data_IF_222412289676
#
_entry.id   IF_222412289676
#
_cell.length_a   1.000
_cell.length_b   1.000
_cell.length_c   1.000
_cell.angle_alpha   90.00
_cell.angle_beta   90.00
_cell.angle_gamma   90.00
#
_symmetry.space_group_name_H-M   'P 1'
#
loop_
_entity.id
_entity.type
_entity.pdbx_description
1 polymer ?
#
# COMPACT_ATOMS: atom_id res chain seq x y z
N UNK A 1 22.60 18.92 25.64
CA UNK A 1 21.54 17.68 26.14
C UNK A 1 20.35 18.98 26.35
N UNK A 2 19.54 18.53 24.85
CA UNK A 2 18.20 18.71 24.82
C UNK A 2 17.25 17.79 25.43
N UNK A 3 16.57 18.30 26.12
CA UNK A 3 15.69 17.01 26.66
C UNK A 3 14.39 17.00 25.98
N UNK A 4 14.38 15.88 25.09
CA UNK A 4 12.79 15.58 24.45
C UNK A 4 11.41 15.65 25.28
N UNK A 5 10.90 16.89 24.76
CA UNK A 5 9.76 16.75 25.61
C UNK A 5 8.74 16.37 24.86
N UNK A 6 8.13 14.82 25.57
CA UNK A 6 7.30 13.84 25.31
C UNK A 6 5.88 14.60 25.56
N UNK A 7 5.07 15.37 24.53
CA UNK A 7 3.76 15.75 24.76
C UNK A 7 2.86 14.26 24.50
N UNK A 8 1.75 13.89 25.32
CA UNK A 8 1.04 12.85 25.87
C UNK A 8 -0.17 13.17 24.66
N UNK A 9 -0.02 13.25 23.33
CA UNK A 9 -1.34 12.72 22.62
C UNK A 9 -1.95 12.13 22.71
N UNK A 10 -3.01 11.67 23.67
CA UNK A 10 -3.93 11.12 24.18
C UNK A 10 -5.10 11.12 23.11
N UNK A 11 -5.33 10.55 22.09
CA UNK A 11 -6.19 10.16 20.69
C UNK A 11 -6.78 8.47 21.25
N UNK A 12 -7.58 8.73 21.85
CA UNK A 12 -8.53 7.36 21.73
C UNK A 12 -8.65 7.12 20.81
N UNK A 13 -8.82 6.02 19.96
CA UNK A 13 -9.99 5.59 18.59
C UNK A 13 -10.51 4.77 19.10
N UNK A 14 -11.75 4.61 18.81
CA UNK A 14 -12.71 3.47 18.83
C UNK A 14 -12.54 2.47 17.76
N UNK A 15 -12.29 1.93 17.58
CA UNK A 15 -11.78 1.00 16.07
C UNK A 15 -13.28 -0.33 16.24
N UNK A 16 -14.25 0.50 15.39
CA UNK A 16 -15.42 -0.71 16.17
C UNK A 16 -15.33 -2.28 15.66
N UNK A 17 -15.20 -3.04 16.25
CA UNK A 17 -15.93 -4.10 15.64
C UNK A 17 -16.42 -4.77 14.65
N UNK A 18 -16.03 -5.45 13.74
CA UNK A 18 -16.46 -5.61 12.36
C UNK A 18 -17.97 -6.41 12.61
N UNK A 19 -18.85 -5.27 12.83
CA UNK A 19 -20.37 -5.82 12.94
C UNK A 19 -20.94 -6.88 12.12
N UNK A 20 -20.94 -8.15 12.87
CA UNK A 20 -21.44 -9.06 12.18
C UNK A 20 -22.66 -8.00 11.52
N UNK A 21 -22.60 -7.93 9.92
CA UNK A 21 -24.34 -7.24 9.10
C UNK A 21 -25.07 -8.47 9.37
N UNK A 22 -26.47 -7.96 9.96
CA UNK A 22 -27.08 -9.14 9.86
C UNK A 22 -27.73 -8.69 8.28
N UNK A 23 -27.31 -9.98 7.37
CA UNK A 23 -27.76 -9.34 6.07
C UNK A 23 -29.71 -9.15 5.99
N UNK A 24 -29.73 -7.64 6.21
CA UNK A 24 -31.02 -7.27 5.24
C UNK A 24 -30.48 -7.64 4.27
N UNK A 25 -31.88 -8.48 3.17
CA UNK A 25 -32.06 -8.88 1.89
C UNK A 25 -31.48 -7.73 1.15
N UNK A 26 -30.44 -7.42 0.64
CA UNK A 26 -30.40 -6.83 -0.32
C UNK A 26 -30.84 -6.43 -1.03
N UNK A 27 -31.99 -5.57 -1.47
CA UNK A 27 -32.67 -4.71 -2.81
C UNK A 27 -31.48 -4.77 -4.23
N UNK A 28 -31.69 -5.92 -5.03
CA UNK A 28 -30.99 -6.13 -5.98
C UNK A 28 -30.08 -5.31 -6.46
N UNK A 29 -28.97 -4.48 -6.06
CA UNK A 29 -28.26 -3.22 -6.60
C UNK A 29 -28.01 -3.18 -7.66
N UNK A 30 -28.46 -2.30 -8.35
CA UNK A 30 -27.99 -1.96 -9.92
C UNK A 30 -26.61 -2.48 -9.74
N UNK A 31 -26.10 -3.53 -10.56
CA UNK A 31 -24.83 -3.72 -10.80
C UNK A 31 -23.99 -2.92 -11.66
N UNK A 32 -24.47 -2.18 -12.30
CA UNK A 32 -23.72 -1.12 -12.80
C UNK A 32 -24.57 0.27 -12.71
N UNK A 33 -23.73 1.53 -12.94
CA UNK A 33 -24.09 2.74 -12.68
C UNK A 33 -25.03 2.69 -13.85
N UNK A 34 -25.92 2.99 -14.17
CA UNK A 34 -26.91 3.73 -15.22
C UNK A 34 -26.29 5.03 -16.60
N UNK A 35 -25.44 5.77 -15.51
CA UNK A 35 -24.66 6.60 -16.59
C UNK A 35 -23.74 6.94 -15.46
N UNK A 36 -22.17 6.88 -16.00
CA UNK A 36 -21.06 7.33 -15.59
C UNK A 36 -21.09 9.00 -14.97
N UNK A 37 -20.47 9.28 -13.88
CA UNK A 37 -20.02 10.66 -13.27
C UNK A 37 -19.68 11.84 -14.12
N UNK A 38 -19.15 10.70 -14.90
CA UNK A 38 -17.92 11.63 -16.14
C UNK A 38 -18.86 12.06 -17.41
N UNK A 39 -19.93 11.68 -17.52
CA UNK A 39 -21.26 11.77 -18.50
C UNK A 39 -21.50 13.56 -18.47
N UNK A 40 -20.91 14.64 -17.66
CA UNK A 40 -21.38 15.56 -17.35
C UNK A 40 -20.61 16.68 -16.77
N UNK A 41 -20.15 17.65 -16.90
CA UNK A 41 -19.41 19.21 -16.50
C UNK A 41 -17.75 18.61 -16.75
N UNK A 42 -17.52 19.57 -16.22
CA UNK A 42 -15.88 19.84 -16.61
C UNK A 42 -14.90 18.93 -16.04
N UNK A 43 -14.05 18.05 -16.52
CA UNK A 43 -13.39 17.25 -15.43
C UNK A 43 -11.68 17.58 -15.84
N UNK A 44 -11.43 17.25 -14.84
CA UNK A 44 -9.37 17.18 -15.08
C UNK A 44 -8.80 15.78 -14.04
N UNK A 45 -7.82 15.48 -14.94
CA UNK A 45 -7.64 13.99 -14.75
C UNK A 45 -6.25 14.36 -14.01
N UNK A 46 -5.69 14.36 -12.82
CA UNK A 46 -4.62 14.35 -12.01
C UNK A 46 -4.04 12.94 -12.26
N UNK A 47 -2.59 12.84 -12.11
CA UNK A 47 -1.50 11.85 -11.94
C UNK A 47 -1.38 11.67 -10.64
N UNK A 48 -1.00 10.60 -10.33
CA UNK A 48 -0.63 9.77 -8.31
C UNK A 48 0.65 9.61 -8.77
N UNK A 49 1.69 9.38 -8.19
CA UNK A 49 2.94 8.58 -8.28
C UNK A 49 2.95 7.51 -7.42
N UNK A 50 2.17 7.54 -6.20
CA UNK A 50 2.44 6.74 -4.77
C UNK A 50 1.33 7.30 -3.70
N UNK A 51 1.03 6.39 -2.80
CA UNK A 51 0.54 6.74 -1.85
C UNK A 51 0.82 7.80 -1.33
N UNK A 52 -0.28 8.78 -0.13
CA UNK A 52 -0.14 9.74 0.73
C UNK A 52 -1.03 10.60 0.27
N UNK A 53 -0.70 11.83 1.63
CA UNK A 53 -2.04 13.33 1.34
C UNK A 53 -1.00 13.67 0.31
N UNK A 54 -2.26 14.38 -0.85
CA UNK A 54 -2.16 15.55 -1.86
C UNK A 54 -2.46 16.95 -1.55
N UNK A 55 -1.75 17.84 -1.34
CA UNK A 55 -3.08 18.95 -1.66
C UNK A 55 -2.49 19.61 -2.90
N UNK A 56 -3.77 20.02 -3.28
CA UNK A 56 -4.47 20.71 -4.35
C UNK A 56 -4.45 22.45 -3.73
N UNK A 57 -3.55 23.06 -3.97
CA UNK A 57 -3.84 24.70 -3.53
C UNK A 57 -4.49 24.98 -4.83
N UNK A 58 -5.29 25.99 -3.88
CA UNK A 58 -5.90 27.36 -4.63
C UNK A 58 -5.50 27.98 -6.17
N UNK A 59 -4.21 28.15 -5.84
CA UNK A 59 -3.27 28.59 -7.22
C UNK A 59 -3.00 27.38 -8.40
N UNK A 60 -2.74 25.88 -7.67
CA UNK A 60 -3.14 24.91 -8.83
C UNK A 60 -4.44 24.88 -9.46
N UNK A 61 -5.42 25.01 -8.47
CA UNK A 61 -7.13 24.74 -9.02
C UNK A 61 -7.36 25.85 -10.01
N UNK A 62 -6.70 26.79 -9.74
CA UNK A 62 -7.48 28.39 -10.54
C UNK A 62 -6.61 27.71 -11.95
N UNK A 63 -5.22 27.60 -11.81
CA UNK A 63 -4.78 27.32 -12.84
C UNK A 63 -4.76 25.90 -13.83
N UNK A 64 -5.50 25.14 -13.29
CA UNK A 64 -5.99 24.07 -13.71
C UNK A 64 -7.74 24.42 -14.73
N UNK A 65 -7.89 25.56 -14.31
CA UNK A 65 -9.41 26.22 -14.93
C UNK A 65 -10.20 25.94 -13.90
N UNK A 66 -10.36 25.65 -12.51
CA UNK A 66 -11.52 25.70 -11.77
C UNK A 66 -11.46 27.51 -10.96
N UNK A 67 -12.77 27.55 -11.23
CA UNK A 67 -12.79 28.94 -10.74
C UNK A 67 -13.74 29.55 -9.15
N UNK A 68 -14.09 28.51 -8.63
CA UNK A 68 -14.62 28.23 -7.56
C UNK A 68 -13.29 26.86 -6.86
N UNK A 69 -12.44 27.12 -6.35
CA UNK A 69 -12.02 26.18 -5.60
C UNK A 69 -11.91 25.59 -4.39
N UNK A 70 -13.11 26.10 -3.72
CA UNK A 70 -13.20 25.67 -2.44
C UNK A 70 -14.96 24.75 -3.04
N UNK A 71 -15.14 24.52 -4.02
CA UNK A 71 -16.66 23.79 -4.68
C UNK A 71 -15.69 22.39 -5.64
N UNK A 72 -14.17 22.25 -5.32
CA UNK A 72 -13.74 21.42 -6.16
C UNK A 72 -14.18 20.30 -5.40
N UNK A 73 -14.25 19.15 -5.94
CA UNK A 73 -14.47 17.32 -5.65
C UNK A 73 -13.78 16.41 -5.75
N UNK A 74 -13.21 15.66 -5.97
CA UNK A 74 -12.11 14.53 -5.94
C UNK A 74 -12.49 13.31 -6.13
N UNK A 75 -12.79 12.55 -7.86
CA UNK A 75 -13.52 11.56 -7.59
C UNK A 75 -12.15 10.36 -8.16
N UNK A 76 -12.24 9.58 -7.42
CA UNK A 76 -11.51 7.92 -7.98
C UNK A 76 -11.26 7.05 -6.62
N UNK A 77 -10.32 6.22 -7.27
CA UNK A 77 -10.14 4.72 -5.99
C UNK A 77 -8.63 4.53 -6.23
N UNK A 78 -8.00 5.51 -6.89
CA UNK A 78 -6.38 4.81 -7.11
C UNK A 78 -6.14 4.06 -8.07
N UNK A 79 -5.01 3.93 -7.78
CA UNK A 79 -4.64 2.31 -8.41
C UNK A 79 -4.54 1.16 -8.63
N UNK A 80 -6.01 0.99 -7.96
CA UNK A 80 -6.87 -0.15 -7.61
C UNK A 80 -6.87 -1.05 -8.98
N UNK A 81 -6.62 -2.07 -9.34
CA UNK A 81 -7.25 -2.50 -10.57
C UNK A 81 -9.01 -3.42 -9.98
N UNK A 82 -9.69 -3.42 -11.35
CA UNK A 82 -10.71 -3.75 -11.40
C UNK A 82 -10.65 -5.13 -11.74
N UNK A 83 -11.62 -6.21 -10.55
CA UNK A 83 -11.86 -7.15 -11.53
C UNK A 83 -11.98 -7.50 -12.47
N UNK A 84 -11.00 -8.90 -13.30
CA UNK A 84 -10.90 -9.47 -13.81
C UNK A 84 -12.03 -10.61 -14.33
N UNK A 85 -12.77 -11.04 -13.41
CA UNK A 85 -14.11 -11.55 -13.43
C UNK A 85 -14.93 -10.42 -13.80
N UNK A 86 -15.75 -10.50 -14.72
CA UNK A 86 -17.08 -9.58 -14.89
C UNK A 86 -18.17 -10.66 -14.16
N UNK A 87 -18.14 -11.52 -14.12
CA UNK A 87 -19.01 -12.30 -13.17
C UNK A 87 -18.98 -12.47 -12.04
N UNK A 88 -19.26 -12.19 -10.80
CA UNK A 88 -19.32 -12.25 -9.35
C UNK A 88 -19.99 -12.80 -9.13
N UNK A 89 -19.52 -14.17 -8.45
CA UNK A 89 -20.41 -15.46 -7.97
C UNK A 89 -19.44 -15.16 -6.52
N UNK A 90 -19.68 -14.57 -5.70
CA UNK A 90 -19.59 -14.29 -4.67
C UNK A 90 -19.98 -15.25 -3.01
N UNK A 91 -20.90 -16.49 -3.26
CA UNK A 91 -21.04 -17.12 -2.95
C UNK A 91 -19.92 -18.48 -2.86
N UNK A 92 -19.43 -18.76 -4.23
CA UNK A 92 -18.21 -19.67 -3.98
C UNK A 92 -17.25 -19.78 -3.85
N UNK A 93 -16.61 -18.36 -3.64
CA UNK A 93 -15.24 -18.73 -2.93
C UNK A 93 -14.87 -18.02 -2.08
N UNK A 94 -15.05 -17.19 -1.06
CA UNK A 94 -15.17 -16.83 0.21
C UNK A 94 -14.28 -15.61 0.40
N UNK A 95 -13.98 -15.22 -0.63
CA UNK A 95 -12.90 -13.93 -0.73
C UNK A 95 -13.86 -12.72 -0.94
N UNK A 96 -13.85 -11.47 0.24
CA UNK A 96 -14.65 -10.74 -0.56
C UNK A 96 -13.45 -9.63 -0.75
N UNK A 97 -13.28 -10.10 -2.31
CA UNK A 97 -12.78 -9.01 -2.95
C UNK A 97 -13.22 -7.71 -3.03
N UNK A 98 -12.20 -6.72 -2.84
CA UNK A 98 -12.84 -5.33 -2.60
C UNK A 98 -13.06 -5.15 -3.92
N UNK A 99 -14.41 -5.03 -4.01
CA UNK A 99 -14.89 -4.46 -5.21
C UNK A 99 -14.44 -3.09 -5.55
N UNK A 100 -14.08 -3.03 -6.72
CA UNK A 100 -13.50 -1.53 -7.45
C UNK A 100 -15.37 -1.36 -7.60
N UNK A 101 -15.76 -0.29 -7.56
CA UNK A 101 -16.96 0.13 -8.36
C UNK A 101 -16.79 0.27 -9.89
N UNK A 102 -17.85 0.07 -10.24
CA UNK A 102 -17.82 0.56 -12.10
C UNK A 102 -18.14 1.98 -12.18
N UNK A 103 -18.07 3.09 -11.53
CA UNK A 103 -17.94 3.80 -12.03
C UNK A 103 -16.88 5.15 -11.14
N UNK A 104 -16.55 6.06 -10.79
CA UNK A 104 -16.01 7.27 -9.95
C UNK A 104 -16.72 7.03 -8.51
N UNK A 105 -15.81 7.27 -7.73
CA UNK A 105 -16.98 7.53 -6.15
C UNK A 105 -16.05 8.57 -5.84
N UNK A 106 -16.91 9.57 -5.30
CA UNK A 106 -15.95 10.80 -4.39
C UNK A 106 -15.22 10.54 -3.44
N UNK A 107 -13.78 11.06 -3.41
CA UNK A 107 -12.71 10.47 -1.94
C UNK A 107 -12.91 12.16 -1.32
N UNK A 108 -13.58 11.85 0.08
CA UNK A 108 -13.46 13.01 1.05
C UNK A 108 -12.44 13.94 1.22
N UNK A 109 -12.51 15.13 1.20
CA UNK A 109 -11.29 15.87 1.54
C UNK A 109 -11.30 16.60 2.20
N UNK A 110 -9.97 17.51 2.86
CA UNK A 110 -9.98 18.10 4.30
C UNK A 110 -9.23 19.84 3.23
N UNK A 111 -10.34 20.75 3.71
CA UNK A 111 -9.84 21.98 3.14
C UNK A 111 -9.27 22.87 4.59
N UNK A 112 -8.22 23.29 4.54
CA UNK A 112 -7.75 24.29 5.21
C UNK A 112 -6.68 25.31 4.52
N UNK A 113 -7.79 26.70 4.85
CA UNK A 113 -7.43 27.59 4.01
C UNK A 113 -6.82 27.40 2.49
N UNK A 114 -6.27 27.96 2.14
CA UNK A 114 -6.41 27.76 0.35
C UNK A 114 -5.78 26.21 -0.27
N UNK A 115 -5.33 25.81 1.09
CA UNK A 115 -5.33 23.84 0.75
C UNK A 115 -6.30 23.30 0.52
N UNK A 116 -6.88 22.04 -0.48
CA UNK A 116 -7.66 21.09 -0.53
C UNK A 116 -6.61 19.63 -0.11
N UNK A 117 -6.87 19.00 0.87
CA UNK A 117 -5.95 17.92 1.23
C UNK A 117 -6.86 16.86 0.96
N UNK A 118 -6.12 15.83 -0.05
CA UNK A 118 -7.05 14.16 0.31
C UNK A 118 -6.04 13.08 0.14
N UNK A 119 -6.29 11.99 0.50
CA UNK A 119 -5.56 11.01 0.44
C UNK A 119 -5.52 9.83 -0.75
N UNK A 120 -4.66 9.99 -1.20
CA UNK A 120 -4.70 9.28 -2.56
C UNK A 120 -3.73 7.78 -2.58
N UNK A 121 -4.57 6.66 -2.74
CA UNK A 121 -3.90 5.64 -3.36
C UNK A 121 -2.89 5.17 -4.41
N UNK A 122 -1.97 4.45 -3.87
CA UNK A 122 -0.17 4.47 -4.79
C UNK A 122 -1.41 3.23 -6.29
N UNK A 123 -0.13 2.71 -6.73
CA UNK A 123 -0.47 1.37 -7.73
C UNK A 123 -0.05 0.25 -6.47
N UNK A 124 0.61 0.44 -5.78
CA UNK A 124 0.99 -0.67 -5.01
C UNK A 124 -0.10 -0.95 -3.44
N UNK A 125 -0.48 -1.79 -3.04
CA UNK A 125 -1.18 -1.98 -2.00
C UNK A 125 -0.30 -2.97 -1.38
N UNK A 126 -0.39 -2.56 -0.15
CA UNK A 126 0.32 -3.03 1.55
C UNK A 126 -1.29 -3.99 2.31
N UNK A 127 -1.56 -5.14 2.37
CA UNK A 127 -2.09 -5.84 3.30
C UNK A 127 -1.59 -6.57 4.16
N UNK A 128 -2.02 -5.97 5.73
CA UNK A 128 -1.69 -6.75 6.70
C UNK A 128 -2.77 -8.10 6.87
N UNK A 129 -2.51 -8.90 7.25
CA UNK A 129 -3.37 -10.26 7.95
C UNK A 129 -3.34 -9.98 9.41
N UNK A 130 -4.25 -9.60 10.26
CA UNK A 130 -4.16 -9.20 11.34
C UNK A 130 -4.39 -10.97 11.96
N UNK A 131 -4.79 -11.60 11.60
CA UNK A 131 -4.77 -13.49 12.32
C UNK A 131 -3.54 -13.79 12.29
N UNK A 132 -2.89 -13.87 10.98
CA UNK A 132 -1.86 -14.70 10.93
C UNK A 132 -0.52 -13.70 11.29
N UNK A 133 -0.88 -12.05 10.63
CA UNK A 133 0.74 -11.60 11.63
C UNK A 133 1.22 -11.14 10.16
N UNK A 134 0.87 -11.76 9.01
CA UNK A 134 1.77 -11.71 7.65
C UNK A 134 1.01 -10.34 7.09
N UNK A 135 2.13 -9.79 5.80
CA UNK A 135 2.41 -8.92 5.08
C UNK A 135 2.11 -9.93 3.80
N UNK A 136 1.22 -9.46 2.76
CA UNK A 136 1.34 -9.46 1.32
C UNK A 136 1.16 -8.14 0.94
N UNK A 137 1.49 -8.06 -0.55
CA UNK A 137 0.90 -7.05 -1.55
C UNK A 137 1.12 -7.35 -2.90
N UNK A 138 0.73 -6.64 -3.44
CA UNK A 138 -0.17 -6.15 -4.81
C UNK A 138 0.50 -4.89 -5.84
N UNK A 139 0.89 -5.36 -7.02
CA UNK A 139 1.08 -3.61 -8.25
C UNK A 139 0.20 -4.00 -8.82
N UNK A 140 -0.21 -2.80 -9.32
CA UNK A 140 -0.98 -2.87 -10.74
C UNK A 140 -0.52 -3.09 -11.75
N UNK A 141 -0.95 -4.48 -12.33
CA UNK A 141 0.04 -4.98 -13.57
C UNK A 141 -0.42 -3.74 -15.16
N UNK A 142 -0.86 -2.98 -14.92
CA UNK A 142 -1.69 -2.26 -15.88
C UNK A 142 -1.27 -0.47 -16.19
N UNK A 143 -0.82 -0.59 -15.23
CA UNK A 143 -0.55 1.46 -14.82
C UNK A 143 0.74 1.39 -13.78
N UNK A 144 1.70 2.28 -13.78
CA UNK A 144 2.73 3.00 -13.12
C UNK A 144 1.97 3.93 -11.85
N UNK A 145 0.57 4.31 -12.73
CA UNK A 145 0.48 5.84 -12.26
C UNK A 145 -1.35 5.78 -11.82
N UNK A 146 -1.44 5.97 -10.36
CA UNK A 146 -2.88 5.76 -10.02
C UNK A 146 -3.50 7.42 -10.85
N UNK A 147 -4.63 7.66 -10.97
CA UNK A 147 -5.73 8.74 -11.43
C UNK A 147 -6.68 9.29 -10.28
N UNK A 148 -6.82 10.11 -10.72
CA UNK A 148 -7.91 10.90 -9.60
C UNK A 148 -8.43 11.93 -10.77
N UNK A 149 -9.90 12.08 -10.33
CA UNK A 149 -10.46 13.20 -11.35
C UNK A 149 -11.07 14.17 -10.49
N UNK A 150 -10.90 15.44 -11.15
CA UNK A 150 -11.10 16.73 -10.44
C UNK A 150 -12.43 17.53 -11.00
N UNK A 151 -13.74 17.37 -10.43
CA UNK A 151 -14.61 18.99 -11.01
C UNK A 151 -15.40 19.58 -9.91
N UNK A 152 -15.74 20.95 -10.16
CA UNK A 152 -16.74 21.60 -9.80
C UNK A 152 -18.15 21.14 -9.01
N UNK A 153 -18.37 21.40 -8.26
CA UNK A 153 -20.08 20.87 -8.05
C UNK A 153 -20.12 21.24 -6.53
N UNK A 154 -21.80 21.15 -6.17
CA UNK A 154 -22.08 21.63 -4.67
C UNK A 154 -21.84 20.51 -3.59
N UNK A 155 -21.98 20.87 -2.40
CA UNK A 155 -21.78 19.47 -1.67
C UNK A 155 -20.66 18.67 -1.21
N UNK A 156 -19.24 19.20 -1.84
CA UNK A 156 -18.11 18.05 -1.70
C UNK A 156 -18.01 17.58 -0.58
N UNK A 157 -18.07 16.45 -0.39
CA UNK A 157 -17.18 15.22 0.75
C UNK A 157 -16.05 15.91 1.28
N UNK A 158 -16.47 16.17 2.59
CA UNK A 158 -15.33 16.74 3.47
C UNK A 158 -14.91 15.44 4.69
N UNK A 159 -13.90 15.09 5.07
CA UNK A 159 -13.15 14.46 6.30
C UNK A 159 -14.35 14.89 7.07
N UNK A 160 -14.62 14.10 7.74
CA UNK A 160 -15.18 14.61 9.25
C UNK A 160 -14.45 14.05 10.43
N UNK A 161 -14.25 15.03 11.58
CA UNK A 161 -13.41 14.55 12.73
C UNK A 161 -14.61 13.86 13.60
N UNK A 162 -13.42 12.70 14.12
CA UNK A 162 -14.27 12.00 14.99
C UNK A 162 -14.42 12.68 16.51
N UNK A 163 -15.42 11.71 16.89
CA UNK A 163 -15.42 12.37 18.22
C UNK A 163 -14.79 11.80 19.43
N UNK A 164 -14.24 12.64 19.76
CA UNK A 164 -12.86 12.27 21.11
C UNK A 164 -13.64 11.49 22.31
N UNK A 165 -12.70 9.98 22.40
CA UNK A 165 -13.32 9.20 23.16
C UNK A 165 -13.00 9.18 24.50
N UNK A 166 -13.37 9.58 25.36
CA UNK A 166 -12.79 9.55 27.12
C UNK A 166 -13.10 8.01 27.46
N UNK A 167 -11.96 7.87 27.19
CA UNK A 167 -11.65 6.14 28.01
C UNK A 167 -10.56 5.81 28.76
N UNK A 168 -10.54 4.78 29.87
CA UNK A 168 -9.03 4.33 30.15
C UNK A 168 -9.33 3.26 29.33
N UNK A 169 -8.04 3.47 27.84
CA UNK A 169 -7.72 2.52 27.16
C UNK A 169 -6.42 1.79 27.85
N UNK A 170 -7.27 0.58 27.37
CA UNK A 170 -6.45 -0.08 28.13
C UNK A 170 -5.13 -0.67 27.22
N UNK A 171 -4.76 -0.07 26.05
CA UNK A 171 -3.67 -0.53 25.07
C UNK A 171 -3.01 0.86 24.91
N UNK A 172 -1.83 1.22 24.98
CA UNK A 172 -0.70 2.22 24.05
C UNK A 172 0.09 1.71 23.03
N UNK A 173 -0.33 1.83 21.96
CA UNK A 173 0.68 1.67 21.03
C UNK A 173 2.03 2.78 20.52
N UNK A 174 3.24 2.48 20.51
CA UNK A 174 4.42 3.62 20.12
C UNK A 174 4.56 3.23 18.86
N UNK A 175 4.02 1.78 18.33
CA UNK A 175 4.92 0.57 17.15
C UNK A 175 3.20 0.21 16.77
N UNK A 176 3.94 -0.28 15.35
CA UNK A 176 2.64 -0.90 14.33
C UNK A 176 3.48 -1.82 13.57
N UNK A 177 3.16 -2.80 13.00
CA UNK A 177 3.74 -3.57 12.31
C UNK A 177 3.65 -3.04 11.20
N UNK A 178 4.65 -2.94 10.14
CA UNK A 178 5.05 -2.41 9.09
C UNK A 178 6.07 -3.22 8.26
N UNK A 179 5.91 -3.15 6.55
CA UNK A 179 6.23 -3.99 5.37
C UNK A 179 7.36 -3.04 4.66
N UNK A 180 8.52 -2.83 4.72
CA UNK A 180 9.05 -2.56 3.73
C UNK A 180 9.49 -3.03 2.58
N UNK A 181 8.92 -2.82 1.21
CA UNK A 181 8.89 -3.52 0.09
C UNK A 181 9.73 -2.85 -0.96
N UNK A 182 10.46 -3.64 -1.41
CA UNK A 182 11.39 -3.57 -3.13
C UNK A 182 10.86 -4.45 -3.89
N UNK A 183 9.98 -4.01 -4.76
CA UNK A 183 9.55 -4.41 -6.05
C UNK A 183 9.45 -3.69 -7.30
N UNK A 184 9.97 -3.89 -8.30
CA UNK A 184 9.85 -2.94 -9.71
C UNK A 184 9.50 -4.16 -10.18
N UNK A 185 8.42 -3.52 -11.03
CA UNK A 185 7.97 -4.32 -12.28
C UNK A 185 8.50 -3.36 -13.13
N UNK A 186 9.91 -3.97 -13.99
CA UNK A 186 10.02 -3.24 -15.10
C UNK A 186 10.31 -4.14 -16.23
N UNK A 187 10.03 -5.67 -16.67
CA UNK A 187 10.63 -6.65 -17.10
C UNK A 187 9.44 -7.74 -17.35
N UNK A 188 9.44 -8.32 -18.41
CA UNK A 188 8.65 -9.25 -18.46
C UNK A 188 9.98 -10.55 -18.79
N UNK A 189 9.67 -11.92 -17.70
CA UNK A 189 10.54 -12.84 -17.87
C UNK A 189 10.60 -13.61 -19.23
N UNK A 190 9.55 -13.59 -19.95
CA UNK A 190 8.99 -13.95 -21.14
C UNK A 190 8.84 -13.35 -22.17
N UNK A 191 8.36 -13.31 -23.71
CA UNK A 191 7.61 -12.35 -24.38
C UNK A 191 6.06 -12.43 -24.04
N UNK A 192 5.24 -12.14 -23.16
CA UNK A 192 3.85 -12.25 -22.55
C UNK A 192 3.96 -12.43 -21.26
N UNK A 193 2.76 -12.37 -20.44
CA UNK A 193 2.20 -12.68 -19.02
C UNK A 193 2.09 -11.25 -18.60
N UNK A 194 1.28 -11.40 -17.37
CA UNK A 194 1.12 -9.77 -16.89
C UNK A 194 1.69 -9.36 -15.33
N UNK A 195 2.52 -10.42 -15.06
CA UNK A 195 3.47 -10.57 -14.19
C UNK A 195 4.74 -10.05 -14.27
N UNK A 196 4.81 -8.88 -14.19
CA UNK A 196 6.37 -8.08 -14.03
C UNK A 196 7.63 -8.32 -13.33
N UNK A 197 8.85 -7.80 -13.24
CA UNK A 197 9.88 -8.50 -12.54
C UNK A 197 10.77 -7.09 -12.70
N UNK A 198 12.34 -7.54 -12.04
CA UNK A 198 13.03 -6.52 -12.17
C UNK A 198 13.35 -6.13 -13.22
N UNK A 199 14.01 -5.43 -14.09
CA UNK A 199 14.77 -4.95 -14.93
C UNK A 199 16.01 -5.99 -15.03
N UNK A 200 16.82 -6.35 -14.49
CA UNK A 200 17.92 -6.77 -14.00
C UNK A 200 18.07 -8.23 -14.65
N UNK A 201 18.55 -8.62 -15.87
CA UNK A 201 18.61 -10.37 -16.33
C UNK A 201 19.92 -10.87 -15.53
N UNK A 202 19.80 -11.91 -14.93
CA UNK A 202 20.91 -12.28 -14.10
C UNK A 202 21.68 -13.17 -15.61
N UNK A 203 20.98 -13.62 -16.60
CA UNK A 203 21.50 -13.76 -17.80
C UNK A 203 23.17 -13.24 -18.30
N UNK A 204 22.71 -12.13 -18.27
CA UNK A 204 24.04 -10.96 -18.72
C UNK A 204 25.07 -10.60 -17.38
N UNK A 205 24.02 -10.36 -16.38
CA UNK A 205 25.45 -10.37 -15.52
C UNK A 205 24.53 -11.00 -14.10
N UNK A 206 25.27 -12.19 -13.40
CA UNK A 206 25.11 -13.33 -12.83
C UNK A 206 24.50 -12.40 -11.23
N UNK A 207 25.12 -11.39 -10.75
CA UNK A 207 24.91 -10.44 -9.13
C UNK A 207 24.14 -9.20 -10.02
N UNK A 208 23.07 -8.92 -8.82
CA UNK A 208 22.98 -7.87 -8.54
C UNK A 208 22.57 -7.30 -7.13
N UNK A 209 23.11 -5.82 -6.88
CA UNK A 209 23.43 -5.20 -5.59
C UNK A 209 22.00 -4.12 -5.26
N UNK A 210 21.10 -4.33 -4.54
CA UNK A 210 20.08 -3.10 -4.21
C UNK A 210 19.59 -3.06 -2.77
N UNK A 211 19.16 -1.81 -2.28
CA UNK A 211 19.22 -1.23 -1.33
C UNK A 211 17.70 -1.66 -0.90
N UNK A 212 16.79 -1.97 0.33
CA UNK A 212 15.66 -2.01 0.90
C UNK A 212 16.20 -1.16 2.64
N UNK A 213 14.84 -0.04 2.16
CA UNK A 213 14.93 1.17 2.77
C UNK A 213 14.24 0.81 4.99
N UNK A 214 14.99 0.85 5.27
CA UNK A 214 13.85 0.70 6.69
C UNK A 214 13.84 1.93 7.52
N UNK A 215 12.66 2.72 7.53
CA UNK A 215 12.24 3.54 8.29
C UNK A 215 11.78 3.21 9.89
N UNK A 216 12.37 3.95 11.00
CA UNK A 216 11.46 4.44 12.56
C UNK A 216 11.66 3.00 12.78
N UNK A 217 13.12 1.93 12.83
CA UNK A 217 12.89 0.49 13.32
C UNK A 217 12.75 0.66 14.89
N UNK A 218 11.95 -0.23 15.39
CA UNK A 218 11.96 0.03 16.75
C UNK A 218 13.27 -0.82 17.42
N UNK A 219 14.06 -0.46 18.00
CA UNK A 219 15.35 -0.84 18.66
C UNK A 219 15.40 -3.04 19.23
N UNK A 220 14.26 -2.77 19.97
CA UNK A 220 14.04 -4.46 20.13
C UNK A 220 13.19 -5.05 19.37
N UNK A 221 13.29 -4.82 18.14
CA UNK A 221 12.99 -5.54 16.80
C UNK A 221 13.33 -7.39 17.03
N UNK A 222 14.66 -7.10 17.32
CA UNK A 222 15.25 -8.38 16.93
C UNK A 222 15.44 -8.99 15.43
N UNK A 223 15.64 -10.15 15.45
CA UNK A 223 15.70 -11.04 14.10
C UNK A 223 13.61 -10.72 13.30
N UNK A 224 14.03 -10.09 11.88
CA UNK A 224 12.48 -9.98 11.62
C UNK A 224 12.24 -10.69 10.35
N UNK A 225 11.14 -10.66 9.66
CA UNK A 225 10.90 -12.27 8.80
C UNK A 225 11.11 -11.43 7.21
N UNK A 226 11.92 -11.95 6.40
CA UNK A 226 12.56 -11.39 5.11
C UNK A 226 12.05 -12.33 4.10
N UNK A 227 11.54 -11.79 3.38
CA UNK A 227 10.37 -12.46 2.13
C UNK A 227 11.70 -12.17 1.23
N UNK A 228 11.70 -12.94 0.09
CA UNK A 228 12.57 -12.66 -0.84
C UNK A 228 11.84 -14.03 -2.07
N UNK A 229 11.41 -13.21 -3.30
CA UNK A 229 10.87 -14.18 -4.67
C UNK A 229 11.48 -13.71 -5.55
N UNK A 230 12.00 -14.40 -6.35
CA UNK A 230 12.81 -14.83 -7.64
C UNK A 230 12.37 -15.99 -8.68
N UNK A 231 12.34 -15.07 -10.08
CA UNK A 231 12.22 -16.46 -10.83
C UNK A 231 12.82 -16.71 -11.89
N UNK A 232 12.64 -17.48 -12.24
CA UNK A 232 13.58 -17.62 -13.59
C UNK A 232 12.90 -18.65 -14.85
N UNK A 233 13.13 -18.37 -16.06
CA UNK A 233 12.66 -19.19 -17.25
C UNK A 233 13.58 -20.48 -17.86
N UNK A 234 13.69 -21.11 -17.48
CA UNK A 234 14.48 -22.60 -17.52
C UNK A 234 13.59 -23.61 -17.88
N UNK A 235 13.49 -24.20 -18.89
CA UNK A 235 12.53 -25.60 -19.13
C UNK A 235 13.90 -26.75 -19.24
N UNK A 236 14.76 -26.68 -18.42
CA UNK A 236 16.00 -27.73 -18.85
C UNK A 236 16.86 -27.99 -17.38
N UNK A 237 16.81 -26.58 -16.87
CA UNK A 237 17.54 -26.86 -15.38
C UNK A 237 17.11 -25.96 -14.31
N UNK A 238 17.45 -26.43 -13.01
CA UNK A 238 17.14 -25.42 -11.79
C UNK A 238 17.98 -24.26 -12.00
N UNK A 239 17.35 -22.88 -11.54
CA UNK A 239 18.11 -21.63 -11.80
C UNK A 239 18.26 -21.67 -10.15
N UNK A 240 19.47 -21.27 -9.17
CA UNK A 240 19.75 -21.21 -7.70
C UNK A 240 19.88 -19.51 -7.75
N UNK A 241 19.87 -19.09 -6.63
CA UNK A 241 20.16 -17.81 -6.43
C UNK A 241 19.97 -17.77 -5.02
N UNK A 242 21.66 -17.37 -4.82
CA UNK A 242 22.06 -17.17 -3.05
C UNK A 242 22.15 -15.23 -2.94
N UNK A 243 21.31 -15.25 -1.87
CA UNK A 243 21.16 -13.86 -1.25
C UNK A 243 21.61 -13.83 -0.13
N UNK A 244 22.51 -12.34 -0.15
CA UNK A 244 22.94 -11.66 1.31
C UNK A 244 22.40 -10.37 1.65
N UNK A 245 22.55 -10.26 3.04
CA UNK A 245 21.85 -8.91 3.77
C UNK A 245 23.31 -8.79 4.32
N UNK A 246 23.29 -7.49 3.94
CA UNK A 246 24.53 -6.65 4.68
C UNK A 246 25.94 -7.23 4.96
N UNK A 247 26.56 -8.25 3.94
CA UNK A 247 27.38 -8.89 3.96
C UNK A 247 27.02 -10.87 4.53
N UNK A 248 25.86 -10.64 4.97
CA UNK A 248 26.03 -11.87 5.10
C UNK A 248 24.92 -13.03 4.78
N UNK A 249 25.22 -14.45 4.81
CA UNK A 249 24.48 -15.04 3.66
C UNK A 249 23.76 -15.21 4.53
N UNK A 250 21.98 -14.72 3.88
CA UNK A 250 20.49 -15.44 4.03
C UNK A 250 20.26 -17.39 3.89
N UNK A 251 20.90 -17.35 2.62
CA UNK A 251 19.78 -18.26 2.12
C UNK A 251 19.98 -18.53 0.56
N UNK A 252 19.65 -19.97 0.29
CA UNK A 252 19.45 -20.19 -1.08
C UNK A 252 17.99 -20.03 -1.90
N UNK A 253 18.01 -19.46 -2.95
CA UNK A 253 16.19 -19.25 -3.81
C UNK A 253 16.54 -20.59 -4.73
N UNK A 254 16.00 -21.41 -5.38
CA UNK A 254 15.73 -22.78 -6.00
C UNK A 254 14.55 -22.63 -7.63
N UNK A 255 14.45 -21.43 -8.33
CA UNK A 255 13.34 -21.51 -9.35
C UNK A 255 13.37 -22.99 -10.07
N UNK A 256 12.52 -24.10 -10.47
CA UNK A 256 12.81 -25.56 -10.88
C UNK A 256 12.70 -25.00 -12.42
N UNK A 257 13.33 -26.12 -12.99
CA UNK A 257 12.52 -26.49 -14.51
C UNK A 257 10.95 -26.27 -14.69
N UNK A 258 10.89 -25.69 -15.60
CA UNK A 258 9.17 -25.51 -15.79
C UNK A 258 9.02 -26.46 -16.98
N UNK A 259 7.70 -27.00 -16.96
CA UNK A 259 6.69 -27.22 -18.04
C UNK A 259 6.72 -26.47 -19.51
N UNK A 260 7.18 -26.61 -20.52
CA UNK A 260 7.00 -25.96 -21.81
C UNK A 260 5.29 -25.48 -22.12
N UNK A 261 4.29 -26.58 -21.96
CA UNK A 261 3.21 -27.01 -22.17
C UNK A 261 2.29 -25.86 -21.23
N UNK A 262 2.74 -25.67 -20.05
CA UNK A 262 1.93 -25.03 -19.31
C UNK A 262 2.29 -23.69 -18.42
N UNK A 263 3.36 -23.44 -18.70
CA UNK A 263 4.40 -22.33 -17.81
C UNK A 263 5.44 -21.80 -19.11
N UNK A 264 5.61 -20.39 -18.63
CA UNK A 264 6.80 -19.87 -19.21
C UNK A 264 8.12 -19.47 -18.19
N UNK A 265 7.44 -19.51 -17.18
CA UNK A 265 8.70 -19.27 -15.81
C UNK A 265 8.76 -19.95 -14.64
N UNK A 266 9.20 -20.32 -13.55
CA UNK A 266 9.29 -20.71 -12.53
C UNK A 266 9.19 -19.61 -11.12
N UNK A 267 8.72 -19.82 -10.04
CA UNK A 267 8.94 -18.61 -8.62
C UNK A 267 9.69 -19.66 -7.90
N UNK A 268 10.29 -19.03 -6.98
CA UNK A 268 10.50 -19.72 -5.95
C UNK A 268 11.03 -18.23 -4.98
N UNK A 269 9.88 -18.47 -3.60
CA UNK A 269 9.37 -17.51 -2.56
C UNK A 269 9.91 -18.14 -1.24
N UNK A 270 10.87 -17.07 -0.61
CA UNK A 270 11.42 -18.13 0.64
C UNK A 270 11.44 -16.85 1.64
N UNK A 271 10.95 -17.09 2.95
CA UNK A 271 11.38 -16.55 4.13
C UNK A 271 12.16 -16.59 5.01
N UNK A 272 13.19 -16.06 4.81
CA UNK A 272 14.06 -15.49 6.04
C UNK A 272 14.29 -14.77 7.50
N UNK A 273 14.95 -14.65 8.62
CA UNK A 273 14.85 -14.50 9.71
C UNK A 273 16.37 -13.90 9.63
N UNK A 274 16.28 -12.38 10.14
CA UNK A 274 17.49 -11.64 10.37
C UNK A 274 17.83 -10.38 10.80
N UNK A 275 18.69 -9.85 12.03
CA UNK A 275 18.81 -8.67 11.70
C UNK A 275 18.67 -7.23 10.97
N UNK A 276 18.09 -6.65 10.75
CA UNK A 276 17.74 -5.16 9.93
C UNK A 276 18.34 -3.98 10.60
N UNK A 277 18.83 -3.16 10.05
CA UNK A 277 19.70 -1.57 10.26
C UNK A 277 18.06 -0.33 9.90
N UNK A 278 18.37 0.12 10.62
CA UNK A 278 17.78 1.76 10.56
C UNK A 278 18.16 2.25 8.79
N UNK A 279 17.24 2.55 8.09
CA UNK A 279 17.58 3.33 6.73
C UNK A 279 18.11 1.68 5.73
N UNK A 280 19.44 2.59 4.90
CA UNK A 280 19.54 1.08 4.09
C UNK A 280 19.95 -0.29 4.20
N UNK A 281 19.18 -1.14 3.82
CA UNK A 281 19.99 -2.74 4.19
C UNK A 281 19.89 -3.37 2.51
N UNK A 282 21.17 -3.58 2.51
CA UNK A 282 21.73 -3.91 1.23
C UNK A 282 21.70 -5.25 1.13
N UNK A 283 20.73 -5.55 -0.11
CA UNK A 283 20.70 -7.24 -0.82
C UNK A 283 22.13 -7.25 -1.78
N UNK A 284 22.48 -8.59 -1.89
CA UNK A 284 23.53 -8.97 -2.74
C UNK A 284 22.47 -10.39 -3.27
N UNK A 285 22.36 -10.50 -4.55
CA UNK A 285 21.81 -11.87 -5.50
C UNK A 285 22.59 -12.06 -6.05
N UNK A 286 23.20 -13.94 -5.85
CA UNK A 286 24.10 -14.03 -7.24
C UNK A 286 23.39 -15.67 -7.75
N UNK A 287 23.75 -15.47 -9.15
CA UNK A 287 23.08 -16.90 -9.44
C UNK A 287 24.16 -17.91 -10.04
N UNK A 288 23.83 -19.03 -10.14
CA UNK A 288 24.65 -20.21 -10.75
C UNK A 288 24.69 -20.38 -12.04
N UNK A 289 24.49 -19.22 -12.93
CA UNK A 289 24.39 -18.94 -14.58
C UNK A 289 23.39 -19.67 -15.30
N UNK A 290 23.75 -18.71 -16.49
CA UNK A 290 22.98 -19.16 -17.88
C UNK A 290 22.20 -18.33 -17.96
N UNK A 291 20.55 -19.18 -17.01
CA UNK A 291 19.16 -19.03 -17.26
C UNK A 291 18.76 -17.89 -17.09
N UNK A 292 17.98 -16.90 -17.96
CA UNK A 292 17.34 -15.88 -17.83
C UNK A 292 16.42 -15.66 -16.81
N UNK A 293 16.38 -14.99 -15.29
CA UNK A 293 16.29 -14.94 -14.15
C UNK A 293 16.31 -13.73 -13.72
N UNK A 294 15.07 -13.02 -13.37
CA UNK A 294 15.12 -12.20 -12.50
C UNK A 294 14.52 -12.05 -10.61
N UNK A 295 14.90 -10.21 -10.37
CA UNK A 295 14.07 -10.56 -9.19
C UNK A 295 12.63 -10.17 -9.37
N UNK A 296 11.76 -10.81 -8.22
CA UNK A 296 10.60 -10.20 -8.63
C UNK A 296 10.49 -9.35 -6.96
N UNK A 297 10.73 -9.64 -5.91
CA UNK A 297 10.05 -8.86 -4.80
C UNK A 297 11.09 -9.31 -3.42
N UNK A 298 11.50 -8.12 -2.55
CA UNK A 298 12.17 -8.20 -1.27
C UNK A 298 11.19 -7.86 -0.67
N UNK A 299 10.04 -8.51 0.91
CA UNK A 299 9.71 -7.62 1.74
C UNK A 299 10.50 -8.06 3.53
N UNK A 300 10.56 -6.90 4.08
CA UNK A 300 10.76 -6.46 5.07
C UNK A 300 10.22 -6.69 6.51
N UNK A 301 9.29 -7.50 6.97
CA UNK A 301 8.36 -7.11 8.01
C UNK A 301 8.99 -6.23 8.97
N UNK A 302 8.76 -5.40 9.76
CA UNK A 302 9.34 -5.30 11.43
C UNK A 302 8.23 -4.29 11.90
N UNK A 303 8.54 -4.21 13.16
CA UNK A 303 8.22 -3.69 14.03
C UNK A 303 8.28 -1.74 13.62
N UNK A 304 7.70 -0.81 13.45
CA UNK A 304 8.07 0.71 12.90
C UNK A 304 7.49 1.46 14.02
N UNK A 305 8.32 2.07 14.83
CA UNK A 305 7.70 3.21 15.63
C UNK A 305 6.61 4.08 15.11
N UNK A 306 5.84 4.72 16.02
CA UNK A 306 5.10 5.58 15.52
C UNK A 306 5.69 7.04 15.22
N UNK A 307 5.83 7.65 14.15
CA UNK A 307 6.75 9.04 14.38
C UNK A 307 6.03 9.48 12.93
N UNK A 308 5.77 10.92 13.15
CA UNK A 308 5.82 11.39 12.06
C UNK A 308 6.95 11.82 11.12
N UNK A 309 6.35 11.67 9.77
CA UNK A 309 7.47 11.61 9.17
C UNK A 309 6.97 12.66 7.74
N UNK A 310 8.23 13.01 6.80
CA UNK A 310 7.75 14.24 6.28
C UNK A 310 6.91 13.75 4.73
N UNK A 311 6.85 12.49 4.21
CA UNK A 311 5.81 11.78 3.64
C UNK A 311 5.25 11.18 4.61
N UNK A 312 4.07 11.49 4.31
CA UNK A 312 3.01 10.45 5.19
C UNK A 312 2.85 9.02 4.79
N UNK A 313 2.56 8.45 5.43
CA UNK A 313 1.97 6.67 5.65
C UNK A 313 0.98 6.44 6.05
N UNK A 314 0.52 5.08 5.43
CA UNK A 314 -0.60 4.19 6.28
C UNK A 314 -0.04 3.16 6.48
N UNK A 315 -0.83 2.83 8.21
CA UNK A 315 -0.80 1.55 8.66
C UNK A 315 -2.04 0.96 9.68
N UNK A 316 -1.46 -0.38 10.03
CA UNK A 316 -2.57 -0.96 10.43
C UNK A 316 -2.37 -1.21 11.71
N UNK A 317 -2.58 -0.68 13.02
CA UNK A 317 -2.52 -0.84 14.44
C UNK A 317 -3.52 -2.45 14.88
N UNK A 318 -2.50 -3.29 15.35
CA UNK A 318 -3.23 -4.57 15.34
C UNK A 318 -3.85 -4.57 17.43
N UNK A 319 -5.14 -3.73 17.02
CA UNK A 319 -5.91 -3.49 18.49
C UNK A 319 -7.57 -4.17 18.09
N UNK A 320 -8.25 -4.83 19.32
CA UNK A 320 -9.82 -4.98 19.08
C UNK A 320 -10.36 -4.18 19.81
N UNK A 321 -9.62 -2.81 20.41
CA UNK A 321 -10.54 -1.77 21.22
C UNK A 321 -9.95 -0.63 21.10
N UNK A 322 -10.31 0.19 22.36
CA UNK A 322 -9.92 1.19 22.33
C UNK A 322 -8.31 1.57 22.85
N UNK A 323 -7.70 2.26 22.00
CA UNK A 323 -6.02 2.11 21.90
C UNK A 323 -5.76 3.61 21.96
N UNK A 324 -4.86 4.13 22.70
CA UNK A 324 -4.19 5.29 22.68
C UNK A 324 -2.69 4.86 21.73
N UNK A 325 -2.92 5.56 20.57
CA UNK A 325 -1.36 5.86 19.71
C UNK A 325 -0.53 6.86 20.41
N UNK A 326 0.87 6.48 20.63
CA UNK A 326 1.80 7.39 21.18
C UNK A 326 2.34 7.71 20.06
N UNK A 327 2.26 8.75 19.08
CA UNK A 327 2.83 9.41 17.72
C UNK A 327 4.39 10.01 18.23
N UNK A 328 5.72 9.64 18.14
CA UNK A 328 6.51 10.61 18.22
C UNK A 328 6.97 11.91 16.99
N UNK A 329 7.45 13.09 17.55
CA UNK A 329 7.10 14.09 16.69
C UNK A 329 6.18 14.78 16.54
N UNK A 330 5.17 14.58 17.11
CA UNK A 330 3.70 15.16 16.81
C UNK A 330 3.56 16.50 16.83
N UNK A 331 3.37 17.47 16.67
CA UNK A 331 2.74 18.76 16.80
C UNK A 331 1.46 19.08 16.70
N UNK A 332 1.08 20.09 16.88
CA UNK A 332 -0.38 20.57 17.04
C UNK A 332 -1.30 20.67 15.17
N UNK A 333 0.44 20.47 14.75
CA UNK A 333 -0.49 20.30 12.77
C UNK A 333 -0.25 18.59 12.17
N UNK A 334 -0.20 18.30 13.47
CA UNK A 334 -0.30 16.45 12.52
C UNK A 334 -1.64 16.09 12.65
N UNK A 335 -1.58 15.50 11.62
CA UNK A 335 -2.95 15.17 10.82
C UNK A 335 -2.91 13.17 11.33
N UNK A 336 -4.01 12.75 11.63
CA UNK A 336 -4.11 11.44 11.28
C UNK A 336 -5.47 11.18 11.10
N UNK A 337 -5.69 9.86 9.84
CA UNK A 337 -7.07 10.08 9.05
C UNK A 337 -7.25 8.28 9.23
N UNK A 338 -8.48 8.02 9.54
CA UNK A 338 -8.51 7.00 9.40
C UNK A 338 -9.29 6.63 7.80
N UNK A 339 -8.20 5.64 6.85
CA UNK A 339 -8.86 5.44 6.02
C UNK A 339 -9.39 3.96 5.53
N UNK A 340 -10.78 4.48 4.92
CA UNK A 340 -12.01 3.24 5.20
C UNK A 340 -11.10 2.32 3.76
N UNK A 341 -12.60 1.45 3.16
CA UNK A 341 -12.17 0.88 1.93
C UNK A 341 -12.07 1.83 0.78
N UNK A 342 -11.46 0.94 -0.22
CA UNK A 342 -10.63 1.83 -1.55
C UNK A 342 -9.81 2.92 -1.27
N UNK A 343 -9.22 2.68 -0.18
CA UNK A 343 -7.78 3.87 0.59
C UNK A 343 -8.91 5.51 0.68
N UNK A 344 -9.92 5.46 0.82
CA UNK A 344 -11.21 6.66 0.99
C UNK A 344 -10.82 7.29 2.29
N UNK A 345 -10.53 8.26 2.65
CA UNK A 345 -10.54 9.03 4.42
C UNK A 345 -11.73 8.74 4.95
N UNK A 346 -11.90 8.05 6.05
CA UNK A 346 -13.33 8.53 6.20
C UNK A 346 -13.60 9.19 7.35
N UNK A 347 -12.51 9.77 8.31
CA UNK A 347 -12.46 10.41 9.40
C UNK A 347 -11.22 11.07 9.75
N UNK A 348 -11.12 12.11 10.49
CA UNK A 348 -9.82 12.88 10.84
C UNK A 348 -9.30 12.50 12.54
N UNK A 349 -9.06 11.70 12.96
CA UNK A 349 -8.61 10.95 14.49
C UNK A 349 -8.36 12.14 15.20
N UNK A 350 -8.37 12.99 16.42
CA UNK A 350 -8.56 13.97 17.20
C UNK A 350 -7.03 13.77 17.88
#
# INVERSE_FOLDING_TARGET
MAQATSFPVASSVLIPQAATATRAVAEEQQRWASSSVLSQGRWVKIRVEREGIYNLSAAFLRKAGFSQPERVKVFGYGGLQQDERLLFDTESEGVESQRVPDDLVEVPTLREGNQLLFWAEGTQRRNYNQSTGKWSHSNNYYSRYSYYFLTEGDAPLRISALATVESDAATTLDRVPFAAIWDEDQAGLYQGGRRMFDGHDFATHNQKTFNVNVADLAEDAGEVPIEVSFAAASSTSTTTAEVQLNGVRLGQLSATAFNTLTSSATLDTKSFRHNIQEGANSFVVTTTAGNSARMDFVRISYPRLLKVQAIPYSFSPKSTGVTTLSVQAATASTRLWRIGQLGSPTAEVP
#
